data_IF_672316916131
#
_entry.id   IF_672316916131
#
_cell.length_a   1.000
_cell.length_b   1.000
_cell.length_c   1.000
_cell.angle_alpha   90.00
_cell.angle_beta   90.00
_cell.angle_gamma   90.00
#
_symmetry.space_group_name_H-M   'P 1'
#
loop_
_entity.id
_entity.type
_entity.pdbx_description
1 polymer ?
#
# COMPACT_ATOMS: atom_id res chain seq x y z
N UNK A 1 13.56 -40.20 -42.27
CA UNK A 1 13.22 -41.38 -40.89
C UNK A 1 14.46 -40.70 -39.37
N UNK A 2 15.36 -40.26 -40.14
CA UNK A 2 16.32 -39.97 -38.80
C UNK A 2 16.14 -38.79 -38.21
N UNK A 3 15.40 -37.27 -38.65
CA UNK A 3 15.29 -36.27 -37.86
C UNK A 3 14.48 -36.67 -37.29
N UNK A 4 13.27 -37.29 -37.15
CA UNK A 4 12.31 -37.45 -36.33
C UNK A 4 12.46 -38.37 -35.38
N UNK A 5 13.15 -39.05 -35.25
CA UNK A 5 13.87 -39.71 -33.94
C UNK A 5 14.17 -38.76 -32.93
N UNK A 6 15.32 -38.11 -33.55
CA UNK A 6 15.90 -36.92 -32.68
C UNK A 6 14.96 -36.10 -32.10
N UNK A 7 14.01 -35.55 -32.98
CA UNK A 7 13.12 -34.64 -31.97
C UNK A 7 12.13 -35.52 -30.86
N UNK A 8 11.64 -36.66 -31.02
CA UNK A 8 11.12 -37.39 -29.67
C UNK A 8 11.84 -37.38 -28.84
N UNK A 9 13.44 -38.10 -28.71
CA UNK A 9 14.19 -37.71 -27.76
C UNK A 9 14.49 -36.80 -26.76
N UNK A 10 14.97 -35.45 -27.37
CA UNK A 10 14.48 -34.12 -27.03
C UNK A 10 13.70 -33.60 -26.17
N UNK A 11 12.44 -33.85 -26.89
CA UNK A 11 10.88 -33.43 -26.04
C UNK A 11 10.82 -34.37 -24.80
N UNK A 12 11.13 -35.89 -25.03
CA UNK A 12 10.92 -36.67 -23.86
C UNK A 12 11.77 -36.68 -22.77
N UNK A 13 12.92 -35.81 -22.96
CA UNK A 13 13.73 -35.46 -21.72
C UNK A 13 13.77 -34.22 -21.19
N UNK A 14 13.32 -33.22 -22.42
CA UNK A 14 12.53 -31.91 -21.32
C UNK A 14 11.30 -31.76 -20.57
N UNK A 15 10.54 -32.63 -20.83
CA UNK A 15 9.15 -33.31 -20.14
C UNK A 15 9.24 -33.88 -18.91
N UNK A 16 9.96 -34.91 -18.98
CA UNK A 16 10.52 -35.72 -17.62
C UNK A 16 11.22 -34.84 -16.39
N UNK A 17 12.16 -34.19 -16.92
CA UNK A 17 12.84 -33.07 -16.57
C UNK A 17 11.32 -31.75 -15.44
N UNK A 18 11.02 -31.29 -16.82
CA UNK A 18 10.03 -30.35 -16.42
C UNK A 18 8.96 -31.06 -15.02
N UNK A 19 8.75 -32.32 -15.54
CA UNK A 19 7.49 -33.15 -14.68
C UNK A 19 7.89 -33.53 -12.99
N UNK A 20 9.65 -33.26 -13.12
CA UNK A 20 10.15 -33.33 -11.65
C UNK A 20 10.67 -32.14 -10.84
N UNK A 21 10.67 -31.23 -11.59
CA UNK A 21 10.65 -30.09 -11.12
C UNK A 21 9.43 -29.19 -10.43
N UNK A 22 8.44 -29.37 -11.05
CA UNK A 22 6.90 -28.81 -10.84
C UNK A 22 6.56 -29.43 -9.08
N UNK A 23 6.58 -30.05 -8.89
CA UNK A 23 5.53 -30.71 -7.69
C UNK A 23 6.39 -30.81 -6.43
N UNK A 24 7.48 -30.59 -6.45
CA UNK A 24 8.69 -30.09 -5.59
C UNK A 24 9.00 -28.51 -5.22
N UNK A 25 8.37 -27.54 -5.68
CA UNK A 25 7.83 -26.42 -5.96
C UNK A 25 6.90 -25.47 -5.05
N UNK A 26 5.80 -26.55 -5.32
CA UNK A 26 4.69 -26.22 -4.59
C UNK A 26 4.50 -25.98 -3.28
N UNK A 27 4.81 -26.76 -2.89
CA UNK A 27 4.93 -27.40 -1.26
C UNK A 27 5.72 -26.63 -0.84
N UNK A 28 7.24 -26.14 -1.08
CA UNK A 28 8.41 -25.05 -0.44
C UNK A 28 7.82 -23.93 -0.74
N UNK A 29 7.31 -23.30 -2.11
CA UNK A 29 6.03 -22.00 -2.22
C UNK A 29 5.05 -21.62 -1.02
N UNK A 30 4.29 -22.91 -0.69
CA UNK A 30 3.60 -22.68 0.45
C UNK A 30 3.95 -22.91 1.92
N UNK A 31 4.98 -23.58 1.96
CA UNK A 31 5.79 -22.85 3.33
C UNK A 31 6.24 -21.73 3.20
N UNK A 32 6.67 -21.23 2.49
CA UNK A 32 7.55 -19.91 2.13
C UNK A 32 6.18 -18.77 2.57
N UNK A 33 5.13 -18.92 2.02
CA UNK A 33 3.98 -17.99 2.00
C UNK A 33 3.44 -17.98 3.43
N UNK A 34 3.29 -19.49 3.93
CA UNK A 34 3.05 -19.15 5.50
C UNK A 34 3.87 -19.06 6.06
N UNK A 35 4.98 -18.93 6.08
CA UNK A 35 6.13 -18.02 6.82
C UNK A 35 6.03 -17.02 6.92
N UNK A 36 6.02 -16.41 5.76
CA UNK A 36 6.10 -14.59 5.27
C UNK A 36 5.65 -14.30 5.74
N UNK A 37 3.57 -14.57 6.24
CA UNK A 37 2.09 -14.27 6.81
C UNK A 37 2.70 -14.23 7.97
N UNK A 38 3.63 -15.32 9.17
CA UNK A 38 3.61 -15.48 10.08
C UNK A 38 4.45 -14.35 10.40
N UNK A 39 5.60 -13.97 9.67
CA UNK A 39 6.73 -13.10 9.86
C UNK A 39 6.35 -11.57 9.95
N UNK A 40 5.55 -11.68 8.55
CA UNK A 40 4.80 -10.19 8.37
C UNK A 40 4.18 -9.64 9.93
N UNK A 41 2.94 -10.64 10.27
CA UNK A 41 2.20 -10.46 11.48
C UNK A 41 2.83 -10.15 12.89
N UNK A 42 4.12 -10.91 13.13
CA UNK A 42 4.83 -10.89 14.11
C UNK A 42 5.49 -9.73 14.26
N UNK A 43 6.35 -8.98 13.25
CA UNK A 43 7.24 -7.62 12.84
C UNK A 43 6.01 -6.77 13.13
N UNK A 44 5.07 -6.65 12.55
CA UNK A 44 3.89 -5.96 11.90
C UNK A 44 3.10 -5.49 14.01
N UNK A 45 3.23 -6.26 14.76
CA UNK A 45 2.83 -6.25 16.39
C UNK A 45 3.81 -4.89 16.92
N UNK A 46 5.13 -6.13 16.89
CA UNK A 46 6.53 -5.46 17.74
C UNK A 46 6.47 -3.88 16.95
N UNK A 47 6.68 -3.80 15.25
CA UNK A 47 6.14 -2.28 15.02
C UNK A 47 5.50 -1.13 15.47
N UNK A 48 4.11 -1.63 16.04
CA UNK A 48 3.61 -0.93 16.41
C UNK A 48 3.97 -0.66 17.73
N UNK A 49 4.07 -2.00 18.63
CA UNK A 49 4.38 -1.46 20.35
C UNK A 49 5.98 -0.97 20.27
N UNK A 50 6.64 -0.98 19.65
CA UNK A 50 8.19 -0.02 19.76
C UNK A 50 7.56 1.56 18.79
N UNK A 51 6.60 1.92 18.07
CA UNK A 51 6.12 2.91 17.41
C UNK A 51 5.35 4.03 19.00
N UNK A 52 4.80 3.50 19.52
CA UNK A 52 3.72 3.66 20.43
C UNK A 52 4.95 4.32 21.91
N UNK A 53 5.54 2.91 21.90
CA UNK A 53 6.75 3.73 23.15
C UNK A 53 7.95 4.82 22.56
N UNK A 54 7.96 4.65 21.33
CA UNK A 54 9.07 6.22 20.77
C UNK A 54 8.23 7.25 20.71
N UNK A 55 6.91 7.33 20.24
CA UNK A 55 6.06 8.32 20.53
C UNK A 55 6.14 9.20 21.91
N UNK A 56 5.88 8.06 22.85
CA UNK A 56 5.64 8.61 24.09
C UNK A 56 7.21 9.14 24.90
N UNK A 57 8.32 8.77 24.22
CA UNK A 57 9.47 9.54 25.05
C UNK A 57 9.98 10.64 24.05
N UNK A 58 9.78 10.60 22.66
CA UNK A 58 9.75 12.26 21.95
C UNK A 58 8.62 13.27 22.07
N UNK A 59 7.44 12.53 22.91
CA UNK A 59 6.60 13.41 23.60
C UNK A 59 5.64 13.94 22.32
N UNK A 60 5.26 12.74 21.60
CA UNK A 60 4.73 12.84 19.85
C UNK A 60 3.63 11.59 20.31
N UNK A 61 2.42 12.80 20.20
CA UNK A 61 0.76 11.65 20.25
C UNK A 61 0.91 10.38 19.50
N UNK A 62 -0.19 9.46 19.60
CA UNK A 62 -0.08 7.92 19.14
C UNK A 62 -0.97 8.41 18.28
N UNK A 63 -1.78 8.89 17.39
CA UNK A 63 -2.18 9.48 16.49
C UNK A 63 -1.15 10.10 15.56
N UNK A 64 -0.20 10.62 15.75
CA UNK A 64 0.67 11.69 14.72
C UNK A 64 1.80 10.40 14.70
N UNK A 65 2.10 9.54 15.67
CA UNK A 65 3.21 8.75 15.67
C UNK A 65 2.46 7.69 14.32
N UNK A 66 1.21 6.87 14.66
CA UNK A 66 0.68 6.33 13.64
C UNK A 66 0.97 6.85 11.87
N UNK A 67 0.51 8.34 12.06
CA UNK A 67 0.03 8.78 10.85
C UNK A 67 1.46 8.75 9.82
N UNK A 68 2.82 8.88 10.64
CA UNK A 68 3.77 9.54 10.28
C UNK A 68 4.26 8.13 9.94
N UNK A 69 4.96 7.92 11.30
CA UNK A 69 6.42 6.38 10.92
C UNK A 69 5.28 5.29 10.78
N UNK A 70 4.27 4.88 11.34
CA UNK A 70 3.53 3.12 11.11
C UNK A 70 3.35 3.75 10.01
N UNK A 71 2.19 4.36 9.14
CA UNK A 71 1.79 4.55 7.82
C UNK A 71 3.23 5.14 6.92
N UNK A 72 4.04 5.80 6.89
CA UNK A 72 5.04 5.55 5.94
C UNK A 72 5.69 4.36 5.84
N UNK A 73 5.86 3.84 7.06
CA UNK A 73 7.18 2.19 7.06
C UNK A 73 5.97 1.58 6.07
N UNK A 74 5.00 1.19 6.59
CA UNK A 74 4.37 0.32 5.85
C UNK A 74 4.01 0.76 4.05
N UNK A 75 4.20 1.72 3.83
CA UNK A 75 3.99 2.57 2.28
C UNK A 75 5.06 2.54 1.91
N UNK A 76 7.09 2.20 2.40
CA UNK A 76 7.38 2.08 1.93
C UNK A 76 8.09 0.90 0.62
N UNK A 77 7.70 -0.43 0.96
CA UNK A 77 7.71 -1.30 0.10
C UNK A 77 6.92 -1.19 -0.91
N UNK A 78 5.58 -0.81 -0.78
CA UNK A 78 4.60 -0.83 -2.01
C UNK A 78 5.23 0.50 -2.88
N UNK A 79 5.69 1.55 -2.06
CA UNK A 79 6.35 2.88 -3.09
C UNK A 79 7.31 1.95 -3.52
N UNK A 80 8.53 1.14 -3.40
CA UNK A 80 9.61 0.59 -4.02
C UNK A 80 9.33 -0.34 -5.51
N UNK A 81 7.49 -1.14 -5.14
CA UNK A 81 7.70 -2.01 -5.97
C UNK A 81 6.78 -0.85 -7.13
N UNK A 82 6.02 0.00 -6.67
CA UNK A 82 5.51 1.57 -7.79
C UNK A 82 6.85 1.20 -8.09
N UNK A 83 8.17 1.88 -7.95
CA UNK A 83 8.44 2.49 -8.48
C UNK A 83 9.45 1.99 -9.07
N UNK A 84 9.88 0.40 -9.29
CA UNK A 84 10.30 -0.79 -10.16
C UNK A 84 9.57 -0.37 -11.11
N UNK A 85 8.24 -0.82 -11.08
CA UNK A 85 7.25 -1.25 -12.03
C UNK A 85 7.12 0.32 -12.97
N UNK A 86 7.36 1.67 -12.59
CA UNK A 86 7.29 2.68 -13.16
C UNK A 86 8.28 2.83 -14.05
N UNK A 87 9.90 2.32 -13.69
CA UNK A 87 11.43 2.36 -14.34
C UNK A 87 10.95 1.51 -15.46
N UNK A 88 10.02 0.46 -15.58
CA UNK A 88 10.42 -0.94 -16.53
C UNK A 88 8.84 -0.94 -17.25
N UNK A 89 8.01 -0.08 -17.19
CA UNK A 89 6.86 0.10 -17.96
C UNK A 89 6.54 1.36 -18.28
N UNK A 90 6.73 1.59 -19.92
CA UNK A 90 6.28 3.02 -20.65
C UNK A 90 5.47 3.63 -20.00
N UNK A 91 4.46 2.97 -19.75
CA UNK A 91 3.12 3.92 -19.28
C UNK A 91 2.99 3.84 -18.05
N UNK A 92 4.04 3.09 -17.09
CA UNK A 92 3.58 2.65 -15.93
C UNK A 92 1.97 2.57 -15.87
N UNK A 93 1.45 1.50 -16.12
CA UNK A 93 -0.02 1.07 -15.70
C UNK A 93 0.40 0.41 -14.72
N UNK A 94 1.04 -0.24 -14.48
CA UNK A 94 1.61 -1.50 -13.44
C UNK A 94 1.64 -0.87 -12.15
N UNK A 95 2.22 0.76 -12.31
CA UNK A 95 2.78 1.37 -11.15
C UNK A 95 1.42 1.42 -10.47
N UNK A 96 0.49 2.74 -11.29
CA UNK A 96 -0.72 2.77 -11.06
C UNK A 96 -1.79 1.54 -10.11
N UNK A 97 -0.93 0.23 -10.96
CA UNK A 97 -2.62 -0.83 -10.62
C UNK A 97 -1.79 -1.23 -8.99
N UNK A 98 -0.93 -0.99 -9.33
CA UNK A 98 0.07 -1.55 -7.40
C UNK A 98 0.09 -0.41 -6.23
N UNK A 99 -0.20 0.88 -6.75
CA UNK A 99 -0.78 1.84 -5.61
C UNK A 99 -2.05 1.83 -5.91
N UNK A 100 -2.79 1.79 -6.56
CA UNK A 100 -4.22 1.62 -6.24
C UNK A 100 -5.11 0.00 -5.26
N UNK A 101 -3.94 -0.24 -6.19
CA UNK A 101 -4.78 -2.21 -5.25
C UNK A 101 -3.62 -2.57 -4.08
N UNK A 102 -2.77 -1.93 -3.40
CA UNK A 102 -2.36 -1.74 -2.27
C UNK A 102 -3.24 -0.83 -1.08
N UNK A 103 -3.73 -0.17 -1.58
CA UNK A 103 -4.42 0.84 -0.67
C UNK A 103 -5.36 0.27 -0.75
N UNK A 104 -6.48 -0.29 -1.83
CA UNK A 104 -7.67 -0.79 -1.41
C UNK A 104 -7.15 -1.99 -0.65
N UNK A 105 -6.57 -3.03 -0.93
CA UNK A 105 -6.20 -3.98 0.25
C UNK A 105 -6.51 -3.20 1.47
N UNK A 106 -5.32 -2.14 2.28
CA UNK A 106 -5.55 -1.55 3.31
C UNK A 106 -6.61 -0.86 4.11
N UNK A 107 -7.57 -0.74 3.05
CA UNK A 107 -8.76 0.21 3.30
C UNK A 107 -10.15 -0.97 3.28
N UNK A 108 -9.61 -2.12 2.38
CA UNK A 108 -11.05 -3.07 2.62
C UNK A 108 -10.40 -4.05 3.51
N UNK A 109 -9.79 -5.10 3.30
CA UNK A 109 -9.52 -5.91 4.35
C UNK A 109 -8.51 -5.54 5.13
N UNK A 110 -7.69 -4.65 5.24
CA UNK A 110 -6.76 -4.15 6.61
C UNK A 110 -8.04 -3.60 7.41
N UNK A 111 -8.72 -2.17 7.29
CA UNK A 111 -9.27 -1.57 8.64
C UNK A 111 -10.95 -2.64 8.30
N UNK A 112 -11.44 -2.71 6.74
CA UNK A 112 -13.15 -3.11 6.84
C UNK A 112 -13.53 -4.70 7.47
N UNK A 113 -12.40 -5.38 7.26
CA UNK A 113 -12.50 -6.85 7.51
C UNK A 113 -12.25 -7.15 9.17
N UNK A 114 -11.50 -6.37 10.05
CA UNK A 114 -11.11 -6.01 11.16
C UNK A 114 -12.35 -5.39 12.16
N UNK A 115 -12.98 -4.31 11.48
CA UNK A 115 -13.98 -3.80 11.94
C UNK A 115 -14.88 -4.64 11.94
N UNK A 116 -15.46 -5.35 10.83
CA UNK A 116 -16.38 -6.25 10.67
C UNK A 116 -16.46 -7.51 11.34
N UNK A 117 -15.38 -8.05 11.88
CA UNK A 117 -15.15 -9.14 12.59
C UNK A 117 -15.20 -8.63 14.83
N UNK A 118 -14.69 -7.25 14.42
CA UNK A 118 -15.14 -6.44 15.89
C UNK A 118 -16.63 -6.85 16.08
N UNK A 119 -16.98 -5.78 15.25
CA UNK A 119 -18.49 -6.16 15.13
C UNK A 119 -19.41 -7.21 15.52
N UNK A 120 -19.49 -8.37 14.50
CA UNK A 120 -20.06 -9.74 15.34
C UNK A 120 -19.62 -10.15 16.32
N UNK A 121 -18.29 -9.95 16.85
CA UNK A 121 -18.18 -10.42 17.84
C UNK A 121 -18.34 -9.69 18.75
N UNK A 122 -19.34 -8.31 18.93
CA UNK A 122 -19.69 -7.56 20.01
C UNK A 122 -21.36 -8.43 19.87
N UNK A 123 -22.18 -8.04 19.08
CA UNK A 123 -23.13 -8.84 18.25
C UNK A 123 -22.89 -10.02 18.85
N UNK A 124 -22.38 -11.40 18.91
CA UNK A 124 -22.51 -12.46 19.32
C UNK A 124 -22.55 -12.47 21.02
N UNK A 125 -21.99 -11.67 21.49
CA UNK A 125 -22.24 -11.26 22.97
C UNK A 125 -23.28 -10.40 23.24
N UNK A 126 -24.45 -9.77 22.17
CA UNK A 126 -25.35 -9.19 23.05
C UNK A 126 -25.07 -7.46 23.44
N UNK A 127 -23.77 -6.98 22.90
CA UNK A 127 -22.96 -6.02 23.45
C UNK A 127 -22.84 -4.88 21.89
N UNK A 128 -23.31 -3.98 21.99
CA UNK A 128 -22.93 -2.98 21.16
C UNK A 128 -21.66 -2.30 21.17
N UNK A 129 -21.27 -2.97 19.88
CA UNK A 129 -19.81 -2.19 19.45
C UNK A 129 -19.66 -0.45 19.30
N UNK A 130 -18.85 -0.16 20.21
CA UNK A 130 -19.01 1.58 20.12
C UNK A 130 -17.62 1.83 19.99
N UNK A 131 -17.38 3.14 18.88
CA UNK A 131 -16.33 3.70 18.36
C UNK A 131 -16.09 4.70 18.21
N UNK A 132 -15.44 5.28 19.12
CA UNK A 132 -15.40 7.11 19.50
C UNK A 132 -14.02 7.40 17.61
N UNK A 133 -15.28 8.33 17.09
CA UNK A 133 -13.68 8.36 15.75
C UNK A 133 -12.83 9.69 16.37
N UNK A 134 -12.87 10.08 17.15
CA UNK A 134 -11.62 10.92 17.51
C UNK A 134 -11.37 12.03 16.32
N UNK A 135 -10.04 12.00 16.63
CA UNK A 135 -9.71 13.22 15.23
C UNK A 135 -9.59 12.25 13.67
N UNK A 136 -10.26 10.91 13.60
CA UNK A 136 -10.89 10.58 12.07
C UNK A 136 -11.59 11.46 11.17
N UNK A 137 -12.61 12.35 11.62
CA UNK A 137 -13.51 13.36 10.65
C UNK A 137 -12.66 14.17 10.04
N UNK A 138 -11.84 14.87 10.83
CA UNK A 138 -10.77 15.89 10.36
C UNK A 138 -10.03 15.18 9.54
N UNK A 139 -9.40 14.13 9.79
CA UNK A 139 -8.35 13.73 9.20
C UNK A 139 -8.83 12.87 7.54
N UNK A 140 -10.26 12.43 7.12
CA UNK A 140 -10.72 11.64 6.45
C UNK A 140 -11.29 13.16 5.79
N UNK A 141 -11.72 13.82 6.05
CA UNK A 141 -11.88 15.22 5.12
C UNK A 141 -10.82 15.76 4.19
N UNK A 142 -9.44 16.26 4.97
CA UNK A 142 -8.16 16.87 4.08
C UNK A 142 -7.96 15.86 3.39
N UNK A 143 -7.81 14.87 3.49
CA UNK A 143 -7.12 13.23 3.05
C UNK A 143 -8.77 13.43 1.79
N UNK A 144 -9.87 13.13 1.31
CA UNK A 144 -10.09 13.51 0.42
C UNK A 144 -10.20 14.78 -0.13
N UNK A 145 -10.43 15.95 0.54
CA UNK A 145 -9.82 17.03 0.08
C UNK A 145 -9.09 17.52 -0.96
N UNK A 146 -7.63 16.13 -0.07
CA UNK A 146 -6.28 16.46 -1.49
C UNK A 146 -6.25 15.81 -2.39
N UNK A 147 -6.62 14.42 -2.08
CA UNK A 147 -7.11 13.59 -3.06
C UNK A 147 -7.59 13.67 -4.04
N UNK A 148 -9.16 14.76 -4.04
CA UNK A 148 -9.99 15.23 -5.35
C UNK A 148 -8.70 16.43 -6.50
N UNK A 149 -8.05 17.29 -5.17
CA UNK A 149 -6.58 18.16 -6.15
C UNK A 149 -5.97 17.36 -6.59
N UNK A 150 -5.20 15.82 -6.16
CA UNK A 150 -4.39 15.18 -6.37
C UNK A 150 -4.90 14.57 -7.95
N UNK A 151 -6.05 13.89 -7.48
CA UNK A 151 -6.94 13.49 -9.09
C UNK A 151 -7.05 14.55 -9.93
N UNK A 152 -7.65 15.68 -9.71
CA UNK A 152 -7.54 16.81 -10.87
C UNK A 152 -6.33 16.99 -11.50
N UNK A 153 -5.50 17.11 -10.68
CA UNK A 153 -3.53 17.71 -11.14
C UNK A 153 -3.53 15.94 -12.36
N UNK A 154 -3.74 14.89 -11.99
CA UNK A 154 -3.44 13.99 -12.55
C UNK A 154 -3.98 13.55 -13.71
N UNK A 155 -5.16 14.15 -13.79
CA UNK A 155 -6.45 13.98 -15.66
C UNK A 155 -6.22 15.50 -16.06
N UNK A 156 -5.78 16.42 -15.49
CA UNK A 156 -4.78 17.45 -16.12
C UNK A 156 -3.38 17.36 -17.04
N UNK A 157 -2.51 16.42 -16.29
CA UNK A 157 -1.38 16.21 -16.36
C UNK A 157 -1.40 14.81 -18.26
N UNK A 158 -2.74 13.76 -17.50
CA UNK A 158 -2.98 12.87 -18.92
C UNK A 158 -3.73 13.52 -20.01
N UNK A 159 -4.26 15.01 -19.62
CA UNK A 159 -4.70 15.25 -20.68
C UNK A 159 -3.94 15.83 -22.29
N UNK A 160 -4.74 15.65 -23.49
CA UNK A 160 -3.82 15.87 -24.61
C UNK A 160 -3.10 17.34 -24.71
N UNK A 161 -3.59 18.21 -23.94
CA UNK A 161 -2.88 19.49 -23.96
C UNK A 161 -1.52 19.38 -23.24
N UNK A 162 -1.00 18.58 -22.58
CA UNK A 162 0.47 18.60 -21.51
C UNK A 162 0.60 17.49 -22.53
N UNK A 163 0.04 16.47 -22.93
CA UNK A 163 0.86 15.27 -23.44
C UNK A 163 1.76 14.33 -22.65
N UNK A 164 1.32 14.71 -21.28
CA UNK A 164 1.95 13.86 -20.75
C UNK A 164 1.59 12.45 -19.85
N UNK A 165 1.48 11.29 -20.39
CA UNK A 165 1.66 10.17 -19.85
C UNK A 165 2.67 10.12 -18.91
N UNK A 166 3.03 9.22 -17.96
CA UNK A 166 3.89 9.08 -16.65
C UNK A 166 5.27 8.82 -17.22
N UNK A 167 5.57 8.81 -18.10
CA UNK A 167 6.94 9.52 -18.49
C UNK A 167 6.84 11.18 -19.38
N UNK A 168 6.09 11.75 -19.47
CA UNK A 168 6.27 13.16 -19.80
C UNK A 168 7.32 14.38 -19.65
N UNK A 169 6.92 15.43 -19.93
CA UNK A 169 8.24 16.63 -20.15
C UNK A 169 9.08 16.45 -18.77
N UNK A 170 10.49 16.43 -18.23
CA UNK A 170 10.91 15.82 -17.34
C UNK A 170 10.92 17.23 -16.66
N UNK A 171 10.47 18.42 -16.85
CA UNK A 171 10.90 19.51 -15.59
C UNK A 171 8.72 19.59 -15.20
N UNK A 172 7.69 18.78 -15.92
CA UNK A 172 6.72 18.87 -15.30
C UNK A 172 6.01 17.83 -14.43
N UNK A 173 7.15 16.65 -14.27
CA UNK A 173 6.93 15.50 -14.01
C UNK A 173 8.01 16.04 -12.69
N UNK A 174 8.86 16.59 -12.33
CA UNK A 174 9.31 17.34 -10.83
C UNK A 174 8.59 18.15 -10.39
N UNK A 175 7.80 18.71 -11.13
CA UNK A 175 6.66 20.23 -10.43
C UNK A 175 5.42 19.24 -10.24
N UNK A 176 5.06 18.37 -10.99
CA UNK A 176 3.77 17.64 -10.04
C UNK A 176 4.30 16.51 -9.30
N UNK A 177 5.28 15.88 -9.28
CA UNK A 177 5.88 15.18 -8.00
C UNK A 177 5.78 16.09 -7.35
N UNK A 178 6.03 17.14 -7.28
CA UNK A 178 6.89 17.97 -5.93
C UNK A 178 5.17 18.80 -4.91
N UNK A 179 4.51 19.28 -6.33
CA UNK A 179 2.74 19.23 -5.64
C UNK A 179 2.01 18.08 -4.91
N UNK A 180 2.37 16.62 -5.06
CA UNK A 180 1.47 16.00 -4.50
C UNK A 180 2.78 15.74 -3.67
N UNK A 181 4.03 15.86 -3.27
CA UNK A 181 4.68 15.50 -1.98
C UNK A 181 3.72 16.63 -0.66
N UNK A 182 3.90 18.00 -1.50
CA UNK A 182 3.40 18.72 -0.81
C UNK A 182 2.04 19.05 -0.54
N UNK A 183 1.23 18.20 -0.67
CA UNK A 183 -0.24 17.79 -0.50
C UNK A 183 -0.31 16.85 0.63
N UNK A 184 1.04 15.48 0.43
CA UNK A 184 1.02 14.85 1.75
C UNK A 184 1.80 15.35 2.97
N UNK A 185 2.76 16.40 2.74
CA UNK A 185 3.12 17.29 3.92
C UNK A 185 1.96 18.30 4.49
N UNK A 186 1.28 18.46 3.70
CA UNK A 186 -0.03 19.66 4.17
C UNK A 186 -0.82 18.59 5.12
N UNK A 187 -1.54 17.55 4.23
CA UNK A 187 -2.57 16.24 5.42
C UNK A 187 -1.53 16.30 6.42
N UNK A 188 -0.18 15.67 6.67
CA UNK A 188 0.60 15.37 7.96
C UNK A 188 0.71 16.53 8.94
N UNK A 189 0.82 18.25 8.08
CA UNK A 189 0.80 18.91 9.04
C UNK A 189 -0.18 19.62 9.51
N UNK A 190 -1.53 19.24 8.71
CA UNK A 190 -2.80 20.01 9.43
C UNK A 190 -3.32 19.01 10.27
N UNK A 191 -3.54 17.71 10.26
CA UNK A 191 -3.61 16.43 10.87
C UNK A 191 -3.08 16.62 12.19
N UNK A 192 -1.80 16.27 12.31
CA UNK A 192 -1.15 16.64 13.43
C UNK A 192 -1.30 18.20 14.16
N UNK A 193 -1.77 19.14 13.65
CA UNK A 193 -2.13 20.50 14.45
C UNK A 193 -3.68 19.69 14.85
N UNK A 194 -4.68 19.85 13.99
CA UNK A 194 -5.75 19.28 15.31
C UNK A 194 -5.60 18.49 16.15
N UNK A 195 -4.43 17.59 16.06
CA UNK A 195 -4.50 16.16 17.36
C UNK A 195 -3.59 16.97 18.17
N UNK A 196 -2.68 18.41 18.33
CA UNK A 196 -2.21 18.52 19.30
C UNK A 196 -3.09 20.13 19.57
N UNK A 197 -4.47 20.00 19.54
CA UNK A 197 -5.59 20.80 20.08
C UNK A 197 -4.91 22.56 19.02
N UNK A 198 -4.26 22.82 18.12
CA UNK A 198 -3.80 24.03 17.61
C UNK A 198 -4.85 24.62 16.73
N UNK A 199 -5.57 23.44 16.11
CA UNK A 199 -6.79 23.94 15.25
C UNK A 199 -8.13 23.18 15.75
N UNK A 200 -8.56 23.57 15.79
CA UNK A 200 -10.17 22.77 15.54
C UNK A 200 -10.71 22.57 15.06
N UNK A 201 -10.80 20.81 15.27
CA UNK A 201 -11.78 19.71 13.73
C UNK A 201 -13.10 20.50 14.38
N UNK A 202 -13.64 19.35 13.27
CA UNK A 202 -15.25 19.70 12.76
C UNK A 202 -15.89 18.72 13.18
#
# INVERSE_FOLDING_TARGET
MLVATNFRSTYSGIQEERLIEIDSDTFHGWLCFWSSIIWIGFLTAIIGDVATHFGCSINLQDSVTALSFVAMGTSLPDTFASKVAAIQDKYADASVGNVTGSNAVNVFLGIGVAWSIAAIYHACKGQVFHVDPGNMAFSVTIFCSEALVAIFLLVIRRSKLIGGELGGPVRLKWLTGLILFGLWVTYLVLSSLEVYDVIEGF
#
